data_IF_296710371392
#
_entry.id   IF_296710371392
#
_cell.length_a   1.000
_cell.length_b   1.000
_cell.length_c   1.000
_cell.angle_alpha   90.00
_cell.angle_beta   90.00
_cell.angle_gamma   90.00
#
_symmetry.space_group_name_H-M   'P 1'
#
loop_
_entity.id
_entity.type
_entity.pdbx_description
1 polymer ?
#
# COMPACT_ATOMS: atom_id res chain seq x y z
N UNK A 1 -21.87 -14.97 16.19
CA UNK A 1 -20.52 -15.19 16.24
C UNK A 1 -19.87 -14.62 17.34
N UNK A 2 -18.95 -15.88 17.22
CA UNK A 2 -17.61 -15.46 18.81
C UNK A 2 -17.27 -13.99 18.77
N UNK A 3 -17.28 -13.10 19.70
CA UNK A 3 -16.62 -12.26 19.35
C UNK A 3 -15.08 -11.80 19.28
N UNK A 4 -14.23 -12.95 19.93
CA UNK A 4 -13.38 -12.95 19.44
C UNK A 4 -12.36 -14.08 17.83
N UNK A 5 -13.91 -14.43 17.32
CA UNK A 5 -13.20 -14.83 15.70
C UNK A 5 -13.54 -13.89 15.11
N UNK A 6 -14.65 -13.13 14.60
CA UNK A 6 -14.33 -11.33 14.72
C UNK A 6 -13.06 -10.75 14.56
N UNK A 7 -12.82 -10.80 16.02
CA UNK A 7 -11.45 -10.48 16.31
C UNK A 7 -10.04 -10.32 15.87
N UNK A 8 -9.77 -11.76 15.21
CA UNK A 8 -9.38 -12.41 14.69
C UNK A 8 -9.38 -12.39 13.32
N UNK A 9 -10.33 -12.26 12.93
CA UNK A 9 -10.68 -12.08 11.33
C UNK A 9 -10.25 -11.21 10.54
N UNK A 10 -10.75 -10.28 11.52
CA UNK A 10 -10.74 -8.63 10.80
C UNK A 10 -9.41 -8.08 11.21
N UNK A 11 -8.47 -8.42 12.18
CA UNK A 11 -7.15 -8.08 12.41
C UNK A 11 -6.11 -8.52 11.11
N UNK A 12 -6.42 -10.38 11.08
CA UNK A 12 -6.09 -10.96 9.59
C UNK A 12 -6.26 -10.86 8.65
N UNK A 13 -7.51 -10.29 8.05
CA UNK A 13 -8.08 -9.43 7.31
C UNK A 13 -7.58 -8.12 6.32
N UNK A 14 -7.41 -7.27 7.55
CA UNK A 14 -6.53 -6.59 7.58
C UNK A 14 -4.99 -6.43 7.20
N UNK A 15 -4.37 -6.78 7.93
CA UNK A 15 -3.07 -7.46 7.66
C UNK A 15 -2.76 -8.20 6.82
N UNK A 16 -3.26 -8.89 5.75
CA UNK A 16 -3.22 -9.40 4.39
C UNK A 16 -3.36 -8.44 3.56
N UNK A 17 -4.39 -7.85 3.48
CA UNK A 17 -4.99 -6.58 2.51
C UNK A 17 -3.81 -5.40 2.59
N UNK A 18 -3.08 -5.31 3.56
CA UNK A 18 -1.87 -3.56 4.24
C UNK A 18 -0.57 -4.52 3.49
N UNK A 19 -0.19 -5.97 3.71
CA UNK A 19 0.66 -6.69 3.39
C UNK A 19 0.80 -6.69 1.90
N UNK A 20 -0.46 -6.88 0.85
CA UNK A 20 -0.04 -7.07 -0.53
C UNK A 20 -0.30 -5.78 -1.02
N UNK A 21 -1.09 -4.60 -0.36
CA UNK A 21 -0.64 -3.26 -0.62
C UNK A 21 0.44 -2.50 -0.63
N UNK A 22 1.25 -2.92 0.18
CA UNK A 22 2.29 -2.40 0.42
C UNK A 22 3.67 -3.35 -0.40
N UNK A 23 3.27 -4.45 -0.75
CA UNK A 23 3.99 -5.12 -2.24
C UNK A 23 4.29 -3.80 -3.10
N UNK A 24 3.56 -2.93 -3.61
CA UNK A 24 4.03 -1.74 -4.36
C UNK A 24 5.41 -0.75 -4.18
N UNK A 25 5.01 -0.43 -2.56
CA UNK A 25 6.43 0.52 -2.28
C UNK A 25 7.18 -0.64 -2.10
N UNK A 26 7.13 -1.88 -1.43
CA UNK A 26 8.30 -2.64 -1.24
C UNK A 26 9.05 -2.93 -2.19
N UNK A 27 8.30 -3.31 -3.30
CA UNK A 27 8.89 -3.72 -4.89
C UNK A 27 9.88 -2.54 -5.63
N UNK A 28 8.93 -1.29 -5.66
CA UNK A 28 10.08 -0.39 -6.25
C UNK A 28 11.15 -0.20 -5.32
N UNK A 29 11.20 -0.25 -4.18
CA UNK A 29 12.46 -0.38 -3.14
C UNK A 29 13.43 -1.37 -3.86
N UNK A 30 12.72 -2.64 -4.08
CA UNK A 30 13.61 -3.74 -4.16
C UNK A 30 14.46 -3.48 -5.57
N UNK A 31 14.00 -2.98 -6.47
CA UNK A 31 14.26 -2.72 -7.90
C UNK A 31 15.17 -2.02 -7.98
N UNK A 32 15.31 -0.85 -7.01
CA UNK A 32 16.61 0.01 -6.48
C UNK A 32 17.49 -0.32 -6.37
N UNK A 33 17.14 -1.21 -4.94
CA UNK A 33 18.55 -2.19 -4.12
C UNK A 33 19.26 -3.16 -5.13
N UNK A 34 18.66 -3.68 -5.51
CA UNK A 34 18.98 -4.96 -6.16
C UNK A 34 19.51 -4.84 -7.78
N UNK A 35 19.13 -3.26 -8.32
CA UNK A 35 19.40 -2.81 -10.11
C UNK A 35 18.86 -3.65 -10.94
N UNK A 36 17.80 -4.19 -10.76
CA UNK A 36 17.10 -5.30 -11.87
C UNK A 36 16.79 -4.39 -13.04
N UNK A 37 16.25 -3.00 -12.91
CA UNK A 37 15.73 -1.96 -13.69
C UNK A 37 16.80 -1.36 -14.12
N UNK A 38 18.45 -1.61 -14.39
CA UNK A 38 19.19 -0.46 -14.79
C UNK A 38 19.61 -0.55 -16.31
N UNK A 39 19.32 0.06 -17.68
CA UNK A 39 19.22 -0.27 -18.70
C UNK A 39 20.49 -0.31 -19.16
N UNK A 40 20.75 -0.87 -19.53
CA UNK A 40 21.89 -1.80 -20.55
C UNK A 40 22.39 -2.92 -19.34
N UNK A 41 22.26 -3.19 -18.42
CA UNK A 41 22.55 -4.49 -17.35
C UNK A 41 21.83 -5.45 -17.82
N UNK A 42 22.50 -6.74 -18.33
CA UNK A 42 22.11 -7.83 -18.78
C UNK A 42 21.50 -8.52 -17.73
N UNK A 43 20.54 -8.96 -17.55
CA UNK A 43 18.97 -9.61 -16.84
C UNK A 43 19.38 -10.92 -16.29
N UNK A 44 19.23 -10.56 -14.80
CA UNK A 44 20.12 -11.56 -14.08
C UNK A 44 18.90 -12.18 -13.50
N UNK A 45 18.59 -13.90 -13.70
CA UNK A 45 17.27 -14.19 -13.18
C UNK A 45 17.44 -14.20 -11.63
N UNK A 46 19.10 -14.89 -11.20
CA UNK A 46 19.10 -15.15 -10.07
C UNK A 46 18.60 -13.78 -9.00
N UNK A 47 19.45 -12.81 -9.32
CA UNK A 47 19.15 -11.52 -8.56
C UNK A 47 17.98 -10.93 -8.63
N UNK A 48 16.66 -11.42 -9.32
CA UNK A 48 15.08 -11.63 -9.62
C UNK A 48 14.28 -12.67 -8.85
N UNK A 49 15.09 -13.62 -8.50
CA UNK A 49 14.58 -14.33 -7.45
C UNK A 49 14.77 -14.05 -6.44
N UNK A 50 15.77 -13.78 -5.82
CA UNK A 50 16.24 -13.34 -4.71
C UNK A 50 15.62 -12.06 -4.16
N UNK A 51 15.16 -11.00 -5.54
CA UNK A 51 14.45 -9.90 -5.11
C UNK A 51 12.92 -10.35 -4.55
N UNK A 52 12.31 -11.19 -5.51
CA UNK A 52 10.88 -11.77 -5.44
C UNK A 52 10.53 -12.47 -4.01
N UNK A 53 12.11 -13.67 -3.71
CA UNK A 53 11.67 -14.38 -2.80
C UNK A 53 12.09 -12.70 -0.98
N UNK A 54 12.86 -11.91 -1.50
CA UNK A 54 13.16 -11.30 -0.42
C UNK A 54 11.83 -9.89 -0.22
N UNK A 55 10.97 -9.47 -1.18
CA UNK A 55 9.67 -8.89 -1.41
C UNK A 55 8.32 -9.71 -0.82
N UNK A 56 8.42 -11.17 -1.03
CA UNK A 56 7.30 -12.15 -0.16
C UNK A 56 7.79 -11.84 1.04
N UNK A 57 8.53 -12.22 1.77
CA UNK A 57 9.14 -12.57 2.70
C UNK A 57 8.73 -10.85 3.64
N UNK A 58 9.26 -9.76 3.10
CA UNK A 58 8.77 -8.78 3.68
C UNK A 58 7.22 -8.56 3.41
N UNK A 59 6.75 -8.67 2.63
CA UNK A 59 5.11 -8.46 2.41
C UNK A 59 4.74 -9.22 3.82
N UNK A 60 4.68 -10.65 3.96
CA UNK A 60 4.53 -11.49 5.25
C UNK A 60 4.86 -10.88 6.61
N UNK A 61 5.73 -10.35 6.19
CA UNK A 61 6.24 -9.71 8.04
C UNK A 61 5.32 -8.46 7.85
N UNK A 62 5.44 -7.42 7.05
CA UNK A 62 4.38 -6.40 7.14
C UNK A 62 2.79 -6.84 7.46
N UNK A 63 2.27 -8.02 7.23
CA UNK A 63 0.76 -8.52 6.86
C UNK A 63 0.90 -9.35 8.41
N UNK A 64 2.04 -9.50 9.08
CA UNK A 64 1.94 -10.54 10.52
C UNK A 64 2.03 -8.82 11.93
N UNK A 65 2.87 -8.17 11.10
CA UNK A 65 3.22 -6.93 12.32
C UNK A 65 2.10 -6.25 11.98
N UNK A 66 0.92 -6.05 11.62
CA UNK A 66 -0.35 -5.23 11.34
C UNK A 66 -0.86 -5.93 11.67
N UNK A 67 -1.68 -7.27 11.53
CA UNK A 67 -2.38 -8.59 12.57
C UNK A 67 -2.09 -7.93 13.73
N UNK A 68 -0.94 -8.35 13.89
CA UNK A 68 -0.54 -8.47 15.57
C UNK A 68 -1.12 -7.07 16.46
N UNK A 69 -0.73 -6.21 15.71
CA UNK A 69 -0.57 -4.81 16.39
C UNK A 69 -2.18 -4.47 16.37
N UNK A 70 -3.14 -4.53 15.59
CA UNK A 70 -4.27 -4.52 15.20
C UNK A 70 -5.01 -5.77 16.42
N UNK A 71 -4.55 -6.73 16.44
CA UNK A 71 -5.16 -7.30 17.79
C UNK A 71 -4.86 -6.85 19.58
N UNK A 72 -3.83 -6.26 19.43
CA UNK A 72 -3.81 -5.41 20.63
C UNK A 72 -4.51 -4.47 20.57
N UNK A 73 -5.46 -3.80 20.08
CA UNK A 73 -6.63 -3.22 20.04
C UNK A 73 -7.85 -3.72 20.60
N UNK A 74 -8.21 -3.71 21.81
CA UNK A 74 -9.47 -3.71 22.43
C UNK A 74 -10.86 -4.04 21.90
N UNK A 75 -11.18 -2.54 21.45
CA UNK A 75 -11.89 -2.05 21.08
C UNK A 75 -12.40 -2.37 19.54
N UNK A 76 -13.57 -3.08 19.06
CA UNK A 76 -13.41 -3.60 17.30
C UNK A 76 -13.82 -2.35 16.48
N UNK A 77 -13.71 -1.29 17.39
CA UNK A 77 -14.47 0.03 16.86
C UNK A 77 -13.25 0.52 16.08
N UNK A 78 -12.17 1.01 17.25
CA UNK A 78 -10.92 1.24 17.02
C UNK A 78 -10.22 0.82 16.35
N UNK A 79 -10.12 -0.59 16.16
CA UNK A 79 -9.40 -1.85 15.00
C UNK A 79 -9.66 -1.59 13.73
N UNK A 80 -10.71 -1.27 13.62
CA UNK A 80 -11.46 -1.20 11.88
C UNK A 80 -10.94 0.22 11.65
N UNK A 81 -11.33 1.19 12.56
CA UNK A 81 -10.74 2.48 12.40
C UNK A 81 -9.57 2.97 11.86
N UNK A 82 -7.83 1.70 12.92
CA UNK A 82 -7.04 1.90 12.38
C UNK A 82 -6.59 1.12 11.28
N UNK A 83 -7.12 0.08 10.96
CA UNK A 83 -7.61 -1.07 9.95
C UNK A 83 -7.55 0.01 8.56
N UNK A 84 -8.48 0.97 8.36
CA UNK A 84 -8.95 1.93 7.46
C UNK A 84 -7.37 2.82 7.25
N UNK A 85 -7.37 3.25 8.54
CA UNK A 85 -6.37 4.61 8.45
C UNK A 85 -5.08 3.83 7.74
N UNK A 86 -4.42 2.87 7.95
CA UNK A 86 -3.00 2.37 7.69
C UNK A 86 -3.24 1.88 6.35
N UNK A 87 -4.73 1.07 5.92
CA UNK A 87 -4.47 0.41 4.42
C UNK A 87 -4.70 2.00 3.75
N UNK A 88 -5.41 2.95 3.92
CA UNK A 88 -5.38 4.00 3.18
C UNK A 88 -3.96 4.88 2.62
N UNK A 89 -3.38 4.73 3.85
CA UNK A 89 -2.19 5.72 4.08
C UNK A 89 -1.13 4.74 3.08
N UNK A 90 -1.24 3.19 3.31
CA UNK A 90 -0.69 2.24 2.34
C UNK A 90 -0.93 2.19 1.11
N UNK A 91 -2.02 2.98 0.61
CA UNK A 91 -2.07 2.85 -1.13
C UNK A 91 -2.04 3.84 -1.39
N UNK A 92 -1.73 5.29 -0.72
CA UNK A 92 -1.19 6.50 -0.93
C UNK A 92 0.16 6.08 -1.68
N UNK A 93 0.88 5.66 -0.45
CA UNK A 93 2.39 5.16 -0.40
C UNK A 93 2.37 4.68 -1.27
N UNK A 94 1.80 3.23 -2.26
CA UNK A 94 2.01 2.67 -3.23
C UNK A 94 2.01 3.68 -4.49
N UNK A 95 0.87 4.50 -4.57
CA UNK A 95 0.97 5.30 -5.44
C UNK A 95 2.16 6.56 -5.76
N UNK A 96 2.39 6.62 -4.45
CA UNK A 96 4.08 7.40 -4.38
C UNK A 96 5.19 6.42 -4.99
N UNK A 97 4.79 5.52 -4.64
CA UNK A 97 6.30 4.53 -5.24
C UNK A 97 6.16 4.23 -6.27
N UNK A 98 4.89 4.22 -7.09
CA UNK A 98 4.55 3.71 -8.33
C UNK A 98 5.40 5.21 -9.62
N UNK A 99 5.01 6.38 -9.15
CA UNK A 99 5.39 7.89 -9.83
C UNK A 99 6.50 7.51 -10.74
N UNK A 100 8.07 7.58 -9.33
CA UNK A 100 9.17 7.00 -10.37
C UNK A 100 9.83 6.18 -11.45
N UNK A 101 8.91 4.84 -11.38
CA UNK A 101 8.76 4.55 -12.78
C UNK A 101 8.20 4.70 -13.96
N UNK A 102 7.41 5.76 -13.47
CA UNK A 102 7.29 6.11 -15.30
C UNK A 102 7.78 6.85 -16.30
N UNK A 103 8.03 6.74 -17.00
CA UNK A 103 8.94 7.40 -18.16
C UNK A 103 8.26 8.31 -18.71
N UNK A 104 8.40 9.94 -18.04
CA UNK A 104 7.84 11.06 -18.72
C UNK A 104 8.66 11.88 -19.01
N UNK A 105 9.90 11.43 -19.03
CA UNK A 105 11.21 12.73 -19.27
C UNK A 105 12.14 12.45 -19.82
N UNK A 106 12.38 10.83 -20.43
CA UNK A 106 13.28 10.46 -21.57
C UNK A 106 13.34 11.48 -22.41
N UNK A 107 12.36 11.23 -23.14
CA UNK A 107 11.81 11.52 -24.43
C UNK A 107 12.15 13.04 -25.35
N UNK A 108 12.92 13.07 -26.07
CA UNK A 108 12.48 14.79 -26.75
C UNK A 108 11.25 15.17 -26.64
N UNK A 109 11.28 16.66 -25.96
CA UNK A 109 10.12 17.21 -26.17
C UNK A 109 9.47 17.65 -27.64
N UNK A 110 8.06 17.16 -28.19
CA UNK A 110 7.60 17.14 -29.38
C UNK A 110 7.74 15.90 -29.88
N UNK A 111 8.11 14.82 -29.40
CA UNK A 111 8.25 13.86 -30.11
C UNK A 111 7.50 12.95 -30.35
N UNK A 112 7.04 12.04 -31.09
CA UNK A 112 5.91 10.97 -31.18
C UNK A 112 6.00 10.35 -29.77
N UNK A 113 7.32 9.93 -28.94
CA UNK A 113 6.96 9.09 -27.76
C UNK A 113 6.73 9.76 -26.62
N UNK A 114 7.23 11.04 -27.19
CA UNK A 114 7.04 11.81 -25.44
C UNK A 114 5.44 11.91 -25.61
N UNK A 115 4.55 12.34 -26.36
CA UNK A 115 3.22 12.29 -27.07
C UNK A 115 2.39 11.07 -25.99
N UNK A 116 2.90 9.96 -26.74
CA UNK A 116 2.47 8.26 -26.41
C UNK A 116 2.71 8.36 -25.07
N UNK A 117 4.08 8.72 -24.38
CA UNK A 117 4.23 8.33 -23.05
C UNK A 117 3.35 9.10 -21.56
N UNK A 118 2.82 10.57 -21.81
CA UNK A 118 1.50 11.15 -21.67
C UNK A 118 0.45 10.68 -21.40
N UNK A 119 0.16 10.04 -22.57
CA UNK A 119 -1.44 9.25 -23.02
C UNK A 119 -1.17 8.30 -21.83
N UNK A 120 -0.18 7.49 -22.07
CA UNK A 120 -0.23 5.61 -21.31
C UNK A 120 -0.03 6.77 -19.65
N UNK A 121 0.66 7.74 -19.23
CA UNK A 121 0.56 7.97 -17.70
C UNK A 121 -1.05 9.04 -17.45
N UNK A 122 -1.75 9.04 -18.27
CA UNK A 122 -3.17 9.95 -18.27
C UNK A 122 -3.75 8.51 -18.14
N UNK A 123 -4.12 7.08 -18.93
CA UNK A 123 -4.25 6.65 -18.52
C UNK A 123 -4.37 5.55 -17.43
N UNK A 124 -2.83 4.82 -17.00
CA UNK A 124 -2.83 4.96 -15.90
C UNK A 124 -3.18 5.63 -14.66
N UNK A 125 -3.30 7.30 -14.39
CA UNK A 125 -3.46 7.74 -13.78
C UNK A 125 -5.02 7.42 -13.43
N UNK A 126 -6.00 7.35 -14.33
CA UNK A 126 -7.43 7.40 -14.54
C UNK A 126 -7.55 5.68 -14.33
N UNK A 127 -6.76 5.14 -14.14
CA UNK A 127 -6.95 3.39 -14.13
C UNK A 127 -6.67 3.32 -12.71
N UNK A 128 -5.44 3.25 -12.00
CA UNK A 128 -5.10 3.03 -11.23
C UNK A 128 -4.63 4.17 -9.89
N UNK A 129 -4.24 5.03 -10.64
CA UNK A 129 -4.09 6.30 -9.89
C UNK A 129 -5.59 7.14 -8.82
N UNK A 130 -6.40 7.10 -9.82
CA UNK A 130 -7.40 7.92 -9.25
C UNK A 130 -8.29 7.16 -8.29
N UNK A 131 -8.38 5.44 -8.23
CA UNK A 131 -8.67 4.71 -7.43
C UNK A 131 -7.60 4.90 -6.41
N UNK A 132 -6.63 4.60 -6.34
CA UNK A 132 -5.37 4.50 -5.11
C UNK A 132 -5.54 5.76 -4.22
N UNK A 133 -5.89 7.16 -4.98
CA UNK A 133 -6.06 8.06 -4.24
C UNK A 133 -7.23 8.35 -3.68
N UNK A 134 -8.49 8.35 -4.46
CA UNK A 134 -9.66 8.30 -4.04
C UNK A 134 -9.88 7.24 -2.56
N UNK A 135 -9.94 6.09 -3.15
CA UNK A 135 -9.84 5.00 -1.97
C UNK A 135 -8.73 5.48 -0.54
N UNK A 136 -7.80 5.45 -1.00
CA UNK A 136 -6.82 5.88 -0.20
C UNK A 136 -7.29 6.88 0.75
N UNK A 137 -7.20 8.39 0.14
CA UNK A 137 -8.10 9.54 0.82
C UNK A 137 -9.32 9.42 2.14
N UNK A 138 -10.29 8.45 1.04
CA UNK A 138 -11.67 8.28 1.95
C UNK A 138 -11.09 7.13 3.26
N UNK A 139 -10.38 6.24 3.15
CA UNK A 139 -9.80 5.28 3.83
C UNK A 139 -9.36 6.04 5.37
N UNK A 140 -7.79 7.04 4.95
CA UNK A 140 -7.65 7.46 6.02
C UNK A 140 -8.03 8.59 6.38
N UNK A 141 -8.96 9.60 5.78
CA UNK A 141 -9.70 10.56 6.07
C UNK A 141 -10.72 9.53 7.24
N UNK A 142 -11.93 8.58 6.23
CA UNK A 142 -12.64 8.12 7.27
C UNK A 142 -12.24 7.36 8.81
N UNK A 143 -10.82 6.92 8.94
CA UNK A 143 -10.23 6.15 9.69
C UNK A 143 -9.86 7.17 10.63
N UNK A 144 -9.02 8.46 10.40
CA UNK A 144 -9.08 9.57 11.24
C UNK A 144 -10.38 9.66 11.80
N UNK A 145 -11.43 10.37 11.00
CA UNK A 145 -12.29 10.92 11.87
C UNK A 145 -13.47 9.74 12.62
N UNK A 146 -13.31 8.54 12.49
CA UNK A 146 -13.87 7.68 13.39
C UNK A 146 -12.71 7.36 14.79
N UNK A 147 -11.59 7.81 14.78
CA UNK A 147 -10.64 7.26 15.78
C UNK A 147 -10.86 8.82 16.46
N UNK A 148 -10.73 10.06 16.39
CA UNK A 148 -11.08 11.23 16.91
C UNK A 148 -12.20 11.08 17.28
N UNK A 149 -13.42 10.23 16.89
CA UNK A 149 -14.97 9.81 17.38
C UNK A 149 -14.95 9.55 18.79
N UNK A 150 -14.27 8.18 18.17
CA UNK A 150 -13.78 7.32 19.68
C UNK A 150 -12.83 7.54 20.73
N UNK A 151 -12.46 8.53 20.22
CA UNK A 151 -11.35 9.17 21.43
C UNK A 151 -12.04 10.24 22.60
N UNK A 152 -13.59 10.98 21.57
CA UNK A 152 -14.08 11.68 22.11
C UNK A 152 -15.42 11.28 23.14
N UNK A 153 -15.81 9.58 22.42
CA UNK A 153 -17.23 9.33 23.14
C UNK A 153 -16.65 8.95 24.70
N UNK A 154 -17.34 9.59 25.76
CA UNK A 154 -17.35 9.35 26.77
C UNK A 154 -17.21 8.08 27.39
N UNK A 155 -16.03 7.56 28.44
CA UNK A 155 -15.99 6.48 28.82
C UNK A 155 -16.97 6.73 29.67
N UNK A 156 -18.63 6.04 28.64
CA UNK A 156 -19.63 5.84 30.04
C UNK A 156 -19.36 4.65 30.69
N UNK A 157 -19.51 4.69 31.70
CA UNK A 157 -19.15 4.18 33.15
C UNK A 157 -19.21 2.69 33.18
N UNK A 158 -17.66 2.48 33.26
CA UNK A 158 -17.77 0.78 34.36
C UNK A 158 -16.87 1.21 35.84
#
# INVERSE_FOLDING_TARGET
MNPTLIKWLTSVGFGLVIGRAAYGVINSLLQMVFGVDQPGAPFDPEALDRMLITGSVLCLVVAGVTAAALLRVADNRRRIAWGCLVLGVTLILTLAAALPTMDLGSHPAGSSEARDAKTAFFFWMLIFGLPYLGGGLALTIGGAVMLRKFRNAPRSAA
#
